data_IF_617228710453
#
_entry.id   IF_617228710453
#
_cell.length_a   1.000
_cell.length_b   1.000
_cell.length_c   1.000
_cell.angle_alpha   90.00
_cell.angle_beta   90.00
_cell.angle_gamma   90.00
#
_symmetry.space_group_name_H-M   'P 1'
#
loop_
_entity.id
_entity.type
_entity.pdbx_description
1 polymer ?
#
# COMPACT_ATOMS: atom_id res chain seq x y z
N UNK A 1 -22.15 14.68 -4.19
CA UNK A 1 -21.68 14.22 -5.18
C UNK A 1 -20.17 14.08 -5.13
N UNK A 2 -19.95 12.55 -5.60
CA UNK A 2 -18.52 12.48 -5.18
C UNK A 2 -17.67 12.93 -6.40
N UNK A 3 -16.47 12.88 -6.32
CA UNK A 3 -15.37 13.81 -7.54
C UNK A 3 -14.99 12.61 -7.92
N UNK A 4 -15.22 12.50 -9.44
CA UNK A 4 -15.16 11.42 -10.66
C UNK A 4 -13.87 11.63 -11.30
N UNK A 5 -12.67 10.69 -11.85
CA UNK A 5 -11.74 10.44 -12.67
C UNK A 5 -11.57 11.79 -13.18
N UNK A 6 -12.18 11.52 -14.52
CA UNK A 6 -13.28 12.57 -15.04
C UNK A 6 -12.97 13.96 -14.37
N UNK A 7 -13.15 14.52 -13.50
CA UNK A 7 -13.22 16.08 -12.55
C UNK A 7 -11.68 15.99 -12.24
N UNK A 8 -10.95 15.84 -11.65
CA UNK A 8 -9.52 16.02 -11.24
C UNK A 8 -8.50 15.50 -12.69
N UNK A 9 -8.52 15.26 -13.60
CA UNK A 9 -7.09 15.12 -14.59
C UNK A 9 -8.05 16.25 -15.75
N UNK A 10 -8.43 16.97 -15.34
CA UNK A 10 -9.20 18.20 -16.13
C UNK A 10 -8.87 18.25 -18.13
N UNK A 11 -9.32 16.53 -18.03
CA UNK A 11 -9.46 16.46 -19.66
C UNK A 11 -7.51 15.91 -20.11
N UNK A 12 -6.96 15.99 -19.21
CA UNK A 12 -5.67 15.64 -19.92
C UNK A 12 -5.31 14.23 -18.65
N UNK A 13 -5.39 13.78 -19.61
CA UNK A 13 -4.80 12.05 -19.49
C UNK A 13 -3.65 11.76 -19.02
N UNK A 14 -3.12 10.75 -18.24
CA UNK A 14 -2.26 10.53 -17.76
C UNK A 14 -1.08 9.75 -18.76
N UNK A 15 -0.07 10.37 -19.12
CA UNK A 15 0.73 9.54 -19.90
C UNK A 15 2.36 8.84 -19.49
N UNK A 16 2.21 9.09 -18.74
CA UNK A 16 3.75 8.83 -17.74
C UNK A 16 4.19 8.74 -16.61
N UNK A 17 4.25 8.58 -15.38
CA UNK A 17 4.62 8.23 -13.90
C UNK A 17 4.55 10.01 -13.35
N UNK A 18 5.12 10.95 -14.05
CA UNK A 18 4.55 12.23 -13.92
C UNK A 18 3.60 12.88 -13.62
N UNK A 19 2.72 12.51 -14.42
CA UNK A 19 1.65 12.34 -14.43
C UNK A 19 0.76 12.29 -13.67
N UNK A 20 1.28 10.92 -13.38
CA UNK A 20 0.28 10.41 -12.12
C UNK A 20 0.46 10.69 -10.75
N UNK A 21 2.11 10.84 -10.46
CA UNK A 21 2.52 12.27 -9.40
C UNK A 21 1.53 13.55 -9.41
N UNK A 22 1.38 14.19 -10.34
CA UNK A 22 0.76 15.04 -10.01
C UNK A 22 -0.74 15.18 -9.85
N UNK A 23 -1.66 14.45 -10.78
CA UNK A 23 -2.84 13.40 -10.69
C UNK A 23 -3.23 13.40 -8.86
N UNK A 24 -1.81 12.15 -8.13
CA UNK A 24 -1.85 11.90 -7.21
C UNK A 24 -2.29 13.08 -5.95
N UNK A 25 -0.99 14.13 -6.57
CA UNK A 25 -0.51 15.39 -5.62
C UNK A 25 -2.20 16.31 -5.36
N UNK A 26 -2.57 16.20 -6.36
CA UNK A 26 -4.19 16.88 -6.73
C UNK A 26 -5.18 15.90 -5.45
N UNK A 27 -5.11 14.62 -5.92
CA UNK A 27 -6.52 14.31 -4.66
C UNK A 27 -5.47 14.40 -3.19
N UNK A 28 -4.18 14.33 -2.87
CA UNK A 28 -4.11 14.11 -1.52
C UNK A 28 -3.83 16.30 -1.09
N UNK A 29 -4.52 17.07 -2.09
CA UNK A 29 -5.11 18.53 -1.42
C UNK A 29 -6.26 18.58 -1.06
N UNK A 30 -6.98 17.36 -1.34
CA UNK A 30 -8.43 17.32 -0.32
C UNK A 30 -8.49 16.86 0.58
N UNK A 31 -7.50 16.29 1.39
CA UNK A 31 -7.32 16.19 2.81
C UNK A 31 -6.45 14.53 2.74
N UNK A 32 -6.41 14.16 4.39
CA UNK A 32 -6.08 13.06 4.65
C UNK A 32 -7.23 11.50 3.79
N UNK A 33 -6.27 10.22 3.85
CA UNK A 33 -7.61 8.96 3.00
C UNK A 33 -8.23 9.06 3.60
N UNK A 34 -9.09 8.91 4.85
CA UNK A 34 -10.20 8.84 5.12
C UNK A 34 -11.56 10.07 4.33
N UNK A 35 -10.87 11.23 4.41
CA UNK A 35 -11.65 12.38 4.36
C UNK A 35 -11.38 12.53 2.06
N UNK A 36 -10.68 11.62 1.75
CA UNK A 36 -10.43 11.33 0.42
C UNK A 36 -11.81 10.54 -0.06
N UNK A 37 -11.21 9.22 0.74
CA UNK A 37 -12.40 8.57 0.66
C UNK A 37 -13.91 8.53 0.55
N UNK A 38 -13.99 9.34 1.15
CA UNK A 38 -15.59 10.20 1.64
C UNK A 38 -15.72 10.92 0.54
N UNK A 39 -14.91 11.71 -0.45
CA UNK A 39 -15.00 12.51 -1.29
C UNK A 39 -15.14 12.33 -2.61
N UNK A 40 -13.99 11.61 -3.12
CA UNK A 40 -14.34 10.96 -4.39
C UNK A 40 -14.40 9.39 -4.72
N UNK A 41 -15.30 9.16 -6.15
CA UNK A 41 -15.53 7.67 -6.31
C UNK A 41 -14.71 6.76 -6.36
N UNK A 42 -15.23 5.67 -5.76
CA UNK A 42 -14.05 4.27 -5.15
C UNK A 42 -13.33 3.93 -6.13
N UNK A 43 -13.62 4.52 -7.52
CA UNK A 43 -12.43 3.88 -8.54
C UNK A 43 -11.56 5.02 -8.48
N UNK A 44 -11.43 6.10 -8.21
CA UNK A 44 -10.46 7.34 -7.79
C UNK A 44 -9.91 6.98 -6.66
N UNK A 45 -10.99 6.64 -5.79
CA UNK A 45 -9.59 6.16 -4.37
C UNK A 45 -9.01 5.52 -4.92
N UNK A 46 -9.13 3.95 -6.02
CA UNK A 46 -8.29 2.71 -5.64
C UNK A 46 -7.43 2.67 -6.57
N UNK A 47 -7.71 3.90 -7.62
CA UNK A 47 -6.50 4.38 -8.12
C UNK A 47 -5.57 5.43 -7.53
N UNK A 48 -5.88 5.81 -6.51
CA UNK A 48 -4.73 6.71 -5.89
C UNK A 48 -4.23 5.79 -4.87
N UNK A 49 -4.74 5.06 -4.05
CA UNK A 49 -3.74 4.04 -3.33
C UNK A 49 -3.15 3.44 -4.08
N UNK A 50 -3.78 2.61 -5.32
CA UNK A 50 -2.51 2.16 -6.71
C UNK A 50 -1.30 2.86 -6.75
N UNK A 51 -1.75 3.99 -7.40
CA UNK A 51 -0.05 4.82 -7.48
C UNK A 51 0.63 5.14 -6.24
N UNK A 52 0.24 5.52 -5.27
CA UNK A 52 0.61 5.04 -3.93
C UNK A 52 1.42 4.41 -3.74
N UNK A 53 1.31 3.18 -3.37
CA UNK A 53 1.32 1.96 -3.16
C UNK A 53 2.95 1.64 -4.22
N UNK A 54 2.95 1.44 -5.38
CA UNK A 54 3.67 1.27 -6.48
C UNK A 54 4.58 2.69 -6.41
N UNK A 55 4.30 3.91 -6.03
CA UNK A 55 5.53 4.51 -6.48
C UNK A 55 6.50 4.19 -4.49
N UNK A 56 6.01 4.35 -3.96
CA UNK A 56 6.27 4.12 -2.65
C UNK A 56 6.78 2.57 -2.90
N UNK A 57 6.47 1.53 -3.06
CA UNK A 57 7.19 0.43 -3.41
C UNK A 57 8.38 0.48 -4.09
N UNK A 58 8.63 1.31 -5.27
CA UNK A 58 9.79 1.76 -5.62
C UNK A 58 10.64 2.63 -5.30
N UNK A 59 10.27 3.17 -4.45
CA UNK A 59 11.50 3.83 -3.56
C UNK A 59 12.23 2.85 -2.49
N UNK A 60 11.22 2.21 -1.53
CA UNK A 60 11.44 2.03 -0.66
C UNK A 60 11.27 0.53 0.05
N UNK A 61 10.32 -0.20 -1.01
CA UNK A 61 10.11 -1.48 -0.83
C UNK A 61 9.07 -1.51 -0.02
N UNK A 62 7.98 -2.88 0.08
CA UNK A 62 7.35 -2.99 1.32
C UNK A 62 7.47 -2.94 2.56
N UNK A 63 8.69 -3.12 3.05
CA UNK A 63 8.61 -2.93 4.60
C UNK A 63 8.99 -0.78 4.73
N UNK A 64 8.96 -0.44 3.24
CA UNK A 64 8.97 0.87 3.49
C UNK A 64 7.92 1.06 3.93
N UNK A 65 6.91 0.70 2.81
CA UNK A 65 5.46 1.16 2.59
C UNK A 65 4.65 0.86 4.13
N UNK A 66 5.48 -0.32 4.91
CA UNK A 66 4.56 -1.01 6.11
C UNK A 66 4.97 0.07 7.65
N UNK A 67 6.58 0.13 7.59
CA UNK A 67 6.91 0.76 8.52
C UNK A 67 6.91 2.68 8.59
N UNK A 68 6.36 3.08 7.13
CA UNK A 68 6.41 4.35 7.17
C UNK A 68 4.92 4.92 6.62
N UNK A 69 4.22 4.26 5.98
CA UNK A 69 3.31 4.34 5.42
C UNK A 69 1.83 3.78 6.12
N UNK A 70 1.85 3.42 7.32
CA UNK A 70 1.12 2.75 7.85
C UNK A 70 -1.01 2.99 7.74
N UNK A 71 -1.31 3.95 7.00
CA UNK A 71 -2.49 4.79 6.83
C UNK A 71 -2.81 4.15 5.37
N UNK A 72 -1.45 3.72 4.40
CA UNK A 72 -1.65 2.71 3.33
C UNK A 72 -2.43 1.39 3.47
N UNK A 73 -1.64 0.63 4.53
CA UNK A 73 -1.88 -0.10 4.55
C UNK A 73 -3.05 -1.38 4.79
N UNK A 74 -3.81 -0.76 5.49
CA UNK A 74 -5.31 -1.41 5.27
C UNK A 74 -6.43 -1.25 3.60
N UNK A 75 -5.67 -0.20 2.83
CA UNK A 75 -6.22 -0.34 1.60
C UNK A 75 -5.68 -1.54 0.87
N UNK A 76 -4.58 -1.45 0.53
CA UNK A 76 -3.62 -2.24 -0.06
C UNK A 76 -4.33 -3.86 -0.62
N UNK A 77 -4.82 -3.92 0.57
CA UNK A 77 -5.07 -5.89 0.02
C UNK A 77 -6.96 -5.83 -1.21
N UNK A 78 -7.53 -4.71 -0.57
CA UNK A 78 -8.37 -4.52 -1.72
C UNK A 78 -8.21 -3.96 -2.84
N UNK A 79 -7.48 -3.01 -3.14
CA UNK A 79 -6.41 -2.34 -4.33
C UNK A 79 -5.96 -3.73 -4.78
N UNK A 80 -5.26 -4.24 -4.58
CA UNK A 80 -4.41 -5.93 -5.31
C UNK A 80 -5.21 -6.48 -6.06
N UNK A 81 -7.00 -7.02 -5.25
CA UNK A 81 -7.82 -7.51 -5.64
C UNK A 81 -8.44 -6.75 -6.97
N UNK A 82 -8.56 -5.50 -6.70
CA UNK A 82 -9.19 -4.51 -7.59
C UNK A 82 -8.42 -4.41 -9.14
N UNK A 83 -6.93 -5.09 -8.59
CA UNK A 83 -6.12 -4.70 -10.37
C UNK A 83 -6.01 -6.00 -10.85
N UNK A 84 -6.60 -6.99 -10.06
CA UNK A 84 -5.98 -8.75 -10.29
C UNK A 84 -5.28 -9.21 -10.47
N UNK A 85 -4.40 -8.67 -9.03
CA UNK A 85 -3.39 -9.62 -8.40
C UNK A 85 -3.13 -9.81 -6.95
N UNK A 86 -3.78 -11.19 -7.63
CA UNK A 86 -4.52 -11.91 -6.14
C UNK A 86 -3.84 -12.49 -5.82
N UNK A 87 -2.29 -13.00 -6.46
CA UNK A 87 -0.95 -13.82 -6.19
C UNK A 87 -0.49 -13.11 -4.89
N UNK A 88 -0.34 -11.59 -5.66
CA UNK A 88 0.61 -10.21 -4.46
C UNK A 88 -0.57 -10.09 -3.22
N UNK A 89 -1.65 -9.83 -3.29
CA UNK A 89 -2.68 -10.23 -2.21
C UNK A 89 -2.71 -10.80 -1.22
N UNK A 90 -2.32 -12.33 -1.74
CA UNK A 90 -2.47 -13.21 -0.65
C UNK A 90 -0.91 -13.14 -0.01
N UNK A 91 -0.09 -13.11 -0.54
CA UNK A 91 1.59 -12.96 -0.09
C UNK A 91 1.38 -11.19 0.86
N UNK A 92 0.92 -10.31 0.50
CA UNK A 92 0.68 -8.92 1.74
C UNK A 92 -0.46 -9.74 2.50
N UNK A 93 -1.19 -10.09 2.65
CA UNK A 93 -2.32 -10.70 3.58
C UNK A 93 -1.15 -11.45 4.46
N UNK A 94 -0.42 -12.41 4.17
CA UNK A 94 0.40 -13.03 5.00
C UNK A 94 1.33 -12.49 5.74
N UNK A 95 1.95 -11.06 5.58
CA UNK A 95 2.69 -10.71 6.10
C UNK A 95 2.00 -9.64 7.37
N UNK A 96 0.67 -9.04 7.16
CA UNK A 96 0.23 -8.40 7.65
C UNK A 96 -0.48 -9.59 8.75
N UNK A 97 -0.80 -10.77 8.67
CA UNK A 97 -1.48 -11.82 9.64
C UNK A 97 -0.03 -12.33 10.71
N UNK A 98 0.72 -11.96 10.58
CA UNK A 98 1.90 -11.30 11.58
C UNK A 98 1.37 -10.88 12.40
N UNK A 99 0.99 -9.71 12.47
CA UNK A 99 0.73 -8.53 13.43
C UNK A 99 -0.70 -9.17 14.52
N UNK A 100 -0.37 -8.85 15.69
CA UNK A 100 -0.98 -9.18 16.53
C UNK A 100 -2.54 -8.53 16.34
N UNK A 101 -3.59 -8.92 16.91
CA UNK A 101 -5.28 -8.46 16.54
C UNK A 101 -4.74 -6.96 17.48
N UNK A 102 -4.42 -6.71 18.27
CA UNK A 102 -4.38 -5.36 19.09
C UNK A 102 -3.54 -4.53 18.38
N UNK A 103 -3.07 -4.38 17.34
CA UNK A 103 -2.28 -3.63 16.62
C UNK A 103 -3.44 -3.20 15.64
N UNK A 104 -3.41 -1.88 15.63
CA UNK A 104 -4.41 -0.75 14.41
C UNK A 104 -3.19 0.14 14.04
N UNK A 105 -3.69 0.31 12.48
CA UNK A 105 -3.18 1.48 11.69
C UNK A 105 -3.16 3.00 11.91
N UNK A 106 -4.53 3.21 13.16
CA UNK A 106 -4.68 4.87 13.81
C UNK A 106 -4.31 4.86 15.12
N UNK A 107 -2.87 3.87 15.89
CA UNK A 107 -1.92 4.61 16.60
C UNK A 107 -0.88 4.70 16.63
N UNK A 108 -0.21 5.49 15.92
CA UNK A 108 1.29 5.94 15.41
C UNK A 108 1.98 5.08 16.60
N UNK A 109 1.81 5.40 17.86
CA UNK A 109 2.56 5.40 19.18
C UNK A 109 2.86 3.48 18.86
N UNK A 110 1.89 2.57 19.37
CA UNK A 110 1.17 1.18 19.29
C UNK A 110 2.36 0.84 17.77
N UNK A 111 1.81 1.49 16.99
CA UNK A 111 2.33 0.90 15.44
C UNK A 111 3.38 1.50 15.46
N UNK A 112 4.60 2.03 15.92
CA UNK A 112 5.83 2.01 15.77
C UNK A 112 6.73 1.11 16.95
N UNK A 113 6.09 0.73 18.01
CA UNK A 113 6.47 -0.41 18.80
C UNK A 113 6.49 -1.52 18.28
N UNK A 114 5.37 -1.60 17.29
CA UNK A 114 5.01 -2.76 16.72
C UNK A 114 6.09 -3.41 15.48
N UNK A 115 6.83 -1.91 14.74
CA UNK A 115 7.46 -2.18 13.61
C UNK A 115 8.81 -2.59 14.39
N UNK A 116 9.45 -1.87 15.73
CA UNK A 116 10.31 -1.68 16.70
C UNK A 116 10.42 -3.13 16.78
N UNK A 117 9.48 -4.20 16.99
CA UNK A 117 9.15 -5.13 18.02
C UNK A 117 9.91 -6.52 16.81
N UNK A 118 8.93 -5.77 15.49
CA UNK A 118 9.26 -7.12 14.21
C UNK A 118 10.97 -6.55 13.68
N UNK A 119 11.43 -5.75 13.57
CA UNK A 119 12.47 -5.09 13.25
C UNK A 119 13.95 -5.79 13.76
N UNK A 120 13.99 -5.55 15.43
CA UNK A 120 15.51 -5.55 16.05
C UNK A 120 14.84 -6.15 17.16
N UNK A 121 15.42 -7.26 18.02
CA UNK A 121 15.38 -7.59 19.44
C UNK A 121 15.46 -6.33 20.20
N UNK A 122 16.95 -6.09 20.20
CA UNK A 122 17.36 -4.62 20.94
C UNK A 122 16.79 -3.35 21.07
N UNK A 123 15.58 -2.86 20.24
CA UNK A 123 14.53 -2.17 20.24
C UNK A 123 13.73 -2.02 21.40
N UNK A 124 13.61 -1.34 22.47
CA UNK A 124 12.72 -1.05 23.25
C UNK A 124 11.49 -1.10 22.81
N UNK A 125 10.29 -1.67 23.13
CA UNK A 125 8.60 -0.99 22.49
C UNK A 125 8.04 -0.81 24.28
N UNK A 126 7.61 0.16 24.14
CA UNK A 126 6.58 0.91 25.44
C UNK A 126 5.33 0.21 25.93
N UNK A 127 4.73 -0.46 24.85
CA UNK A 127 3.59 -1.62 24.90
C UNK A 127 3.91 -2.41 25.85
N UNK A 128 2.69 -2.84 26.54
CA UNK A 128 3.12 -3.80 28.00
C UNK A 128 2.68 -4.84 27.46
N UNK A 129 1.57 -4.77 25.97
CA UNK A 129 1.33 -6.17 25.36
C UNK A 129 1.87 -7.23 24.96
N UNK A 130 3.12 -5.91 24.02
CA UNK A 130 4.18 -6.76 23.14
C UNK A 130 5.43 -7.29 24.22
N UNK A 131 5.72 -6.24 25.14
CA UNK A 131 6.55 -6.99 26.61
C UNK A 131 6.27 -8.54 27.24
N UNK A 132 4.61 -8.75 26.91
CA UNK A 132 4.24 -10.36 27.15
C UNK A 132 5.20 -11.55 26.32
N UNK A 133 5.46 -10.99 25.23
CA UNK A 133 6.33 -12.02 24.86
C UNK A 133 7.62 -12.26 25.25
N UNK A 134 7.80 -13.68 24.87
CA UNK A 134 8.88 -14.24 25.41
C UNK A 134 10.58 -13.92 24.08
N UNK A 135 11.17 -14.11 24.74
CA UNK A 135 12.68 -13.79 23.91
C UNK A 135 12.23 -14.55 22.45
N UNK A 136 12.55 -15.81 22.82
CA UNK A 136 11.90 -16.74 21.28
C UNK A 136 11.00 -16.52 20.71
N UNK A 137 9.79 -16.43 21.72
CA UNK A 137 8.31 -15.82 20.66
C UNK A 137 8.39 -14.62 19.49
N UNK A 138 8.83 -13.55 20.15
CA UNK A 138 9.56 -12.24 19.17
C UNK A 138 10.68 -12.63 17.79
N UNK A 139 12.17 -13.55 18.49
CA UNK A 139 12.64 -13.70 17.32
C UNK A 139 11.86 -14.67 16.76
N UNK A 140 10.58 -15.31 16.46
CA UNK A 140 10.12 -16.44 15.75
C UNK A 140 9.30 -15.47 14.95
N UNK A 141 8.50 -14.47 15.57
CA UNK A 141 7.70 -13.67 14.77
C UNK A 141 8.27 -12.38 13.83
N UNK A 142 10.03 -12.10 14.40
CA UNK A 142 11.28 -11.17 13.59
C UNK A 142 11.27 -11.69 12.83
N UNK A 143 11.67 -13.39 12.80
CA UNK A 143 11.88 -14.22 11.49
C UNK A 143 11.16 -14.18 10.18
N UNK A 144 9.75 -14.71 10.89
CA UNK A 144 8.34 -14.91 9.63
C UNK A 144 8.40 -13.96 9.26
N UNK A 145 8.68 -13.06 9.82
CA UNK A 145 8.10 -11.29 9.28
C UNK A 145 9.41 -11.44 8.09
N UNK A 146 10.81 -11.52 8.19
CA UNK A 146 11.53 -10.99 7.42
C UNK A 146 11.54 -12.26 5.93
N UNK A 147 11.03 -13.67 5.98
CA UNK A 147 10.81 -14.58 5.36
C UNK A 147 9.47 -14.47 4.51
N UNK A 148 8.75 -13.44 5.14
CA UNK A 148 7.10 -13.21 4.30
C UNK A 148 7.65 -12.22 3.47
N UNK A 149 8.15 -11.16 3.80
CA UNK A 149 8.38 -9.96 3.16
C UNK A 149 9.32 -10.16 2.02
N UNK A 150 10.31 -10.91 1.87
CA UNK A 150 11.12 -11.63 0.85
C UNK A 150 10.33 -12.36 0.07
N UNK A 151 8.97 -12.68 0.28
CA UNK A 151 8.45 -13.88 -0.89
C UNK A 151 7.37 -12.60 -1.36
N UNK A 152 7.27 -11.73 0.03
CA UNK A 152 6.13 -10.68 -1.17
C UNK A 152 6.91 -9.97 -2.33
N UNK A 153 8.45 -9.27 -1.73
CA UNK A 153 9.18 -8.62 -2.83
C UNK A 153 9.45 -9.49 -4.08
N UNK A 154 9.86 -10.73 -3.96
CA UNK A 154 9.92 -11.62 -4.99
C UNK A 154 9.15 -11.75 -6.06
N UNK A 155 7.41 -11.64 -5.50
CA UNK A 155 6.26 -11.93 -6.20
C UNK A 155 6.24 -10.19 -6.93
N UNK A 156 6.56 -9.23 -6.02
CA UNK A 156 6.46 -7.93 -6.55
C UNK A 156 6.79 -7.82 -8.08
N UNK A 157 8.09 -7.87 -7.56
CA UNK A 157 9.63 -6.98 -8.85
C UNK A 157 9.16 -7.35 -10.28
N UNK A 158 8.70 -8.79 -10.49
CA UNK A 158 7.80 -8.90 -11.67
C UNK A 158 7.29 -7.66 -12.14
N UNK A 159 6.03 -7.32 -11.24
CA UNK A 159 5.04 -6.63 -11.70
C UNK A 159 5.61 -4.81 -11.60
N UNK A 160 6.18 -4.50 -10.68
CA UNK A 160 6.52 -3.03 -10.67
C UNK A 160 8.28 -2.67 -10.78
N UNK A 161 8.98 -3.70 -10.74
CA UNK A 161 10.35 -3.34 -10.66
C UNK A 161 11.43 -2.94 -11.83
N UNK A 162 11.72 -2.55 -11.79
CA UNK A 162 12.84 -2.14 -13.17
C UNK A 162 12.84 -3.38 -14.38
N UNK A 163 12.50 -2.53 -15.44
CA UNK A 163 12.48 -3.47 -16.38
C UNK A 163 10.71 -3.98 -16.95
N UNK A 164 10.25 -4.18 -15.95
CA UNK A 164 8.94 -4.51 -16.18
C UNK A 164 8.22 -3.21 -16.97
N UNK A 165 7.00 -3.88 -17.97
CA UNK A 165 6.24 -2.56 -18.49
C UNK A 165 6.08 -1.40 -18.19
N UNK A 166 6.17 -0.39 -18.97
CA UNK A 166 6.36 0.92 -18.46
C UNK A 166 6.84 1.20 -16.99
N UNK A 167 8.11 0.57 -16.78
CA UNK A 167 8.43 0.87 -15.28
C UNK A 167 7.28 0.60 -14.24
N UNK A 168 6.65 -0.33 -14.41
CA UNK A 168 5.46 -0.90 -13.34
C UNK A 168 4.25 -0.33 -13.66
N UNK A 169 4.00 0.82 -14.68
CA UNK A 169 2.86 1.86 -14.44
C UNK A 169 2.20 1.00 -15.58
N UNK A 170 2.35 -0.14 -16.05
CA UNK A 170 1.25 -0.61 -17.20
C UNK A 170 -0.40 -0.41 -16.34
N UNK A 171 -0.20 -0.73 -15.46
CA UNK A 171 -1.57 -1.11 -15.05
C UNK A 171 -2.32 -0.56 -14.52
N UNK A 172 -1.83 0.70 -13.91
CA UNK A 172 -2.29 2.15 -14.41
C UNK A 172 -2.75 2.46 -14.94
N UNK A 173 -1.81 2.90 -16.58
CA UNK A 173 -2.32 3.11 -17.45
C UNK A 173 -3.97 2.34 -18.25
N UNK A 174 -3.64 1.15 -18.05
CA UNK A 174 -4.77 0.05 -18.84
C UNK A 174 -5.87 0.35 -17.59
N UNK A 175 -5.68 0.63 -16.81
CA UNK A 175 -6.96 1.15 -15.85
C UNK A 175 -7.31 2.23 -16.23
N UNK A 176 -6.83 3.20 -16.23
CA UNK A 176 -7.57 4.47 -16.76
C UNK A 176 -7.90 4.62 -17.96
N UNK A 177 -7.23 4.13 -19.21
CA UNK A 177 -7.50 3.99 -20.89
C UNK A 177 -8.89 3.12 -20.66
N UNK A 178 -9.11 2.02 -19.67
CA UNK A 178 -10.48 1.52 -20.13
C UNK A 178 -11.77 2.31 -19.55
N UNK A 179 -11.67 3.00 -18.54
CA UNK A 179 -12.33 4.16 -17.72
C UNK A 179 -12.60 5.21 -18.71
N UNK A 180 -11.78 5.85 -19.69
CA UNK A 180 -11.88 6.85 -20.77
C UNK A 180 -12.70 6.16 -21.62
N UNK A 181 -12.28 4.90 -21.89
CA UNK A 181 -13.53 4.56 -23.56
C UNK A 181 -14.92 4.10 -23.23
N UNK A 182 -15.12 4.53 -21.60
CA UNK A 182 -16.53 4.05 -21.71
C UNK A 182 -17.08 2.66 -21.75
N UNK A 183 -16.21 1.97 -21.81
CA UNK A 183 -16.32 0.17 -22.18
C UNK A 183 -16.14 -0.58 -20.71
N UNK A 184 -17.75 -0.15 -19.47
CA UNK A 184 -17.93 -0.86 -18.65
C UNK A 184 -19.03 -2.59 -19.29
N UNK A 185 -18.43 -2.86 -18.49
CA UNK A 185 -19.38 -4.20 -18.61
C UNK A 185 -20.37 -4.03 -17.30
#
# INVERSE_FOLDING_TARGET
MSIEMNEIWDGKIPVDEMDLAVLSDKIWEIGELDVIREKVSPELFQLHIAINTIGNWQCDGWDGIIAYQPHLVPYISEMLVKFGLQDLQNAFDEVIAIFPDFITFEDDLLYCDMINFLHNMRLKVSDERLNTYTQEERQAMMKQYQEKLDQLEKITGPHWGYGSPKEGWTMIFDYIQLRISGDCE
#
